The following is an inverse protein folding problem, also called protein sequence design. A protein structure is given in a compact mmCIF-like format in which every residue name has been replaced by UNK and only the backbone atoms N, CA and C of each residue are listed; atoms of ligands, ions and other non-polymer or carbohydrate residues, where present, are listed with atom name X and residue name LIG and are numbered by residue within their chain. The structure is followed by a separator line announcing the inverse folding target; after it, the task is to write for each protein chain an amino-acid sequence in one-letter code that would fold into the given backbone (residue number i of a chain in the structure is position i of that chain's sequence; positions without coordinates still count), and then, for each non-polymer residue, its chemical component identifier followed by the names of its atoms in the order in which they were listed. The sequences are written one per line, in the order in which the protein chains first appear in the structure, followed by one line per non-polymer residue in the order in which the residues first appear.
data_IF_813514940768
#
_entry.id   IF_813514940768
#
_cell.length_a   1.000
_cell.length_b   1.000
_cell.length_c   1.000
_cell.angle_alpha   90.00
_cell.angle_beta   90.00
_cell.angle_gamma   90.00
#
_symmetry.space_group_name_H-M   'P 1'
#
loop_
_entity.id
_entity.type
_entity.pdbx_description
1 polymer ?
#
# COMPACT_ATOMS: atom_id res chain seq x y z
N UNK A 1 -1.84 -11.13 10.35
CA UNK A 1 -1.82 -11.25 8.95
C UNK A 1 -1.71 -10.06 8.09
N UNK A 2 -1.03 -9.14 7.72
CA UNK A 2 -0.87 -7.72 7.25
C UNK A 2 -1.38 -8.39 5.67
N UNK A 3 -1.37 -9.53 5.16
CA UNK A 3 -1.29 -9.48 3.79
C UNK A 3 -2.95 -9.16 3.30
N UNK A 4 -3.63 -8.63 3.97
CA UNK A 4 -4.93 -8.56 4.11
C UNK A 4 -5.52 -7.24 3.58
N UNK A 5 -5.01 -6.35 3.82
CA UNK A 5 -4.94 -4.38 3.95
C UNK A 5 -3.98 -3.94 3.50
N UNK A 6 -2.90 -4.57 3.07
CA UNK A 6 -1.55 -4.08 2.32
C UNK A 6 -1.23 -4.56 1.49
N UNK A 7 -1.24 -4.28 0.32
CA UNK A 7 -1.35 -4.33 -1.26
C UNK A 7 0.05 -3.92 -2.13
N UNK A 8 1.49 -4.65 -2.52
CA UNK A 8 2.51 -4.20 -3.83
C UNK A 8 1.46 -3.56 -4.83
N UNK A 9 1.94 -2.42 -5.46
CA UNK A 9 1.32 -2.05 -6.73
C UNK A 9 1.27 -0.99 -6.57
N UNK A 10 0.48 -0.08 -7.88
CA UNK A 10 -0.14 0.96 -7.97
C UNK A 10 -1.46 1.56 -7.77
N UNK A 11 -2.62 0.53 -7.44
CA UNK A 11 -3.80 1.07 -7.17
C UNK A 11 -4.33 0.04 -6.00
N UNK A 12 -5.30 -0.32 -5.70
CA UNK A 12 -6.25 -1.29 -4.54
C UNK A 12 -6.95 -2.16 -5.73
N UNK A 13 -6.62 -2.84 -5.25
CA UNK A 13 -7.68 -4.70 -6.17
C UNK A 13 -8.95 -4.97 -5.37
N UNK A 14 -8.74 -5.45 -3.86
CA UNK A 14 -10.46 -5.95 -3.65
C UNK A 14 -10.31 -4.81 -2.37
N UNK A 15 -11.70 -5.34 -1.73
CA UNK A 15 -12.12 -4.04 -0.75
C UNK A 15 -11.44 -4.25 0.41
N UNK A 16 -9.99 -4.27 0.43
CA UNK A 16 -9.40 -4.21 1.33
C UNK A 16 -8.03 -3.73 1.79
N UNK A 17 -7.86 -3.39 0.65
CA UNK A 17 -6.39 -2.70 0.16
C UNK A 17 -6.19 -1.15 0.35
N UNK A 18 -5.94 -1.23 1.96
CA UNK A 18 -6.08 0.32 2.59
C UNK A 18 -4.75 0.94 2.25
N UNK A 19 -3.99 0.10 2.24
CA UNK A 19 -2.08 0.88 2.22
C UNK A 19 -1.79 -0.13 0.93
N UNK A 20 -1.29 0.70 -0.16
CA UNK A 20 -0.56 0.63 -1.87
C UNK A 20 1.00 0.93 -1.24
N UNK A 21 1.85 -0.09 -1.76
CA UNK A 21 3.35 0.21 -1.60
C UNK A 21 3.56 0.12 -3.08
N UNK A 22 4.16 0.95 -3.59
CA UNK A 22 4.69 0.85 -4.90
C UNK A 22 6.06 1.19 -5.01
N UNK A 23 6.83 -0.37 -5.11
CA UNK A 23 7.96 -0.49 -4.80
C UNK A 23 9.21 -0.05 -5.86
N UNK A 24 8.63 0.45 -6.79
CA UNK A 24 9.37 1.23 -7.92
C UNK A 24 9.75 3.12 -7.78
N UNK A 25 8.83 3.40 -6.88
CA UNK A 25 9.10 4.55 -6.67
C UNK A 25 9.12 4.60 -4.97
N UNK A 26 8.98 3.67 -4.22
CA UNK A 26 8.79 3.94 -2.66
C UNK A 26 8.04 4.43 -1.90
N UNK A 27 6.84 4.68 -3.15
CA UNK A 27 5.17 5.23 -2.59
C UNK A 27 4.68 4.67 -1.81
N UNK A 28 4.39 5.12 -0.29
CA UNK A 28 3.10 4.22 0.34
C UNK A 28 2.46 5.07 0.14
N UNK A 29 0.82 4.83 -0.33
CA UNK A 29 -0.26 5.49 -0.34
C UNK A 29 -1.32 5.21 0.68
N UNK A 30 -2.34 5.69 0.87
CA UNK A 30 -3.38 5.13 1.67
C UNK A 30 -4.74 5.42 1.03
N UNK A 31 -5.46 4.23 0.86
CA UNK A 31 -7.02 4.12 -0.37
C UNK A 31 -7.83 4.25 0.77
N UNK A 32 -8.49 5.13 0.84
CA UNK A 32 -10.19 5.18 2.58
C UNK A 32 -10.74 3.76 2.36
N UNK A 33 -11.18 3.99 0.86
CA UNK A 33 -12.39 2.88 0.41
C UNK A 33 -11.83 1.74 0.56
N UNK A 34 -10.36 1.34 0.06
CA UNK A 34 -9.69 -0.18 -0.30
C UNK A 34 -9.98 -0.18 -1.42
N UNK A 35 -10.38 0.16 -1.91
CA UNK A 35 -10.86 -0.55 -3.54
C UNK A 35 -10.50 0.10 -5.16
N UNK A 36 -9.76 0.95 -4.84
CA UNK A 36 -9.09 1.51 -5.85
C UNK A 36 -10.50 2.51 -6.23
N UNK A 37 -11.49 2.27 -5.66
CA UNK A 37 -12.43 3.76 -6.69
C UNK A 37 -12.04 5.08 -6.43
N UNK A 38 -11.80 5.83 -5.36
CA UNK A 38 -11.10 6.95 -5.20
C UNK A 38 -9.81 7.08 -4.92
N UNK A 39 -8.76 7.94 -5.20
CA UNK A 39 -7.39 8.46 -5.37
C UNK A 39 -6.77 8.24 -4.77
N UNK A 40 -5.84 7.16 -4.37
CA UNK A 40 -5.30 6.85 -3.09
C UNK A 40 -3.87 8.22 -2.93
N UNK A 41 -4.17 8.56 -1.62
CA UNK A 41 -3.34 9.52 -1.43
C UNK A 41 -2.14 9.30 -0.44
N UNK A 42 -0.92 9.80 -0.78
CA UNK A 42 0.52 9.22 -0.77
C UNK A 42 0.90 10.20 0.74
N UNK A 43 0.94 9.06 1.50
CA UNK A 43 1.26 9.48 2.77
C UNK A 43 2.99 8.77 3.36
N UNK A 44 3.43 8.13 2.50
CA UNK A 44 5.02 8.38 3.13
C UNK A 44 5.91 7.84 1.51
N UNK A 45 7.43 7.79 1.41
CA UNK A 45 8.27 7.82 0.64
C UNK A 45 8.97 7.05 1.76
N UNK A 46 9.28 5.54 0.91
CA UNK A 46 10.33 4.68 1.36
C UNK A 46 11.93 4.26 0.65
N UNK A 47 12.82 3.68 1.26
CA UNK A 47 13.65 3.64 -0.17
C UNK A 47 13.58 2.53 -0.74
N UNK A 48 13.78 2.84 -2.11
CA UNK A 48 13.47 1.65 -2.91
C UNK A 48 14.64 0.97 -3.02
N UNK A 49 14.18 -0.61 -3.52
CA UNK A 49 15.49 -1.77 -3.40
C UNK A 49 15.38 -2.41 -2.26
N UNK A 50 14.55 -2.24 -1.08
CA UNK A 50 14.38 -2.99 -0.30
C UNK A 50 13.82 -4.30 -0.68
N UNK A 51 14.01 -5.08 0.24
CA UNK A 51 13.10 -6.79 0.22
C UNK A 51 11.47 -6.47 0.84
N UNK A 52 11.45 -5.26 1.43
CA UNK A 52 10.33 -5.08 2.05
C UNK A 52 9.05 -5.77 1.63
N UNK A 53 8.27 -5.84 2.36
CA UNK A 53 6.88 -6.90 1.99
C UNK A 53 6.03 -6.17 2.69
N UNK A 54 4.89 -6.37 2.62
CA UNK A 54 3.23 -6.47 3.48
C UNK A 54 3.41 -6.74 4.86
N UNK A 55 4.24 -7.60 5.05
CA UNK A 55 4.55 -8.09 6.43
C UNK A 55 5.64 -6.53 7.45
N UNK A 56 5.73 -5.86 6.41
CA UNK A 56 7.07 -4.92 7.20
C UNK A 56 6.06 -3.35 7.56
N UNK A 57 4.78 -3.67 7.07
CA UNK A 57 3.95 -2.29 7.30
C UNK A 57 2.57 -2.78 8.45
N UNK A 58 2.32 -2.32 9.45
CA UNK A 58 1.60 -2.65 10.25
C UNK A 58 0.47 -1.29 10.26
N UNK A 59 -1.07 -1.78 10.09
CA UNK A 59 -2.18 -0.91 10.23
C UNK A 59 -2.85 -1.17 11.69
N UNK A 60 -2.96 -0.18 12.74
CA UNK A 60 -3.43 -0.01 13.92
C UNK A 60 -4.46 0.43 13.80
#
# INVERSE_FOLDING_TARGET
MAASQCRVGYKALDANDFIIHNRSTGILSYDSDGNGASAAMQIATIGVGLSSTNADIVVI
#
